data_IF_289470902151
#
_entry.id   IF_289470902151
#
_cell.length_a   1.000
_cell.length_b   1.000
_cell.length_c   1.000
_cell.angle_alpha   90.00
_cell.angle_beta   90.00
_cell.angle_gamma   90.00
#
_symmetry.space_group_name_H-M   'P 1'
#
loop_
_entity.id
_entity.type
_entity.pdbx_description
1 polymer ?
#
# COMPACT_ATOMS: atom_id res chain seq x y z
N UNK A 1 -25.86 9.26 6.45
CA UNK A 1 -25.36 9.39 7.75
C UNK A 1 -24.28 7.63 7.51
N UNK A 2 -25.07 6.55 7.72
CA UNK A 2 -24.92 5.28 7.79
C UNK A 2 -24.01 4.67 6.57
N UNK A 3 -24.78 5.08 5.69
CA UNK A 3 -23.62 4.97 3.84
C UNK A 3 -22.34 5.34 4.18
N UNK A 4 -21.91 7.02 4.56
CA UNK A 4 -21.23 7.70 4.46
C UNK A 4 -20.21 6.96 5.39
N UNK A 5 -20.61 6.41 6.56
CA UNK A 5 -19.30 5.69 7.55
C UNK A 5 -19.23 4.36 6.73
N UNK A 6 -20.24 3.51 6.19
CA UNK A 6 -19.95 2.49 5.75
C UNK A 6 -18.76 2.54 4.19
N UNK A 7 -18.78 3.78 3.47
CA UNK A 7 -18.30 4.04 2.85
C UNK A 7 -16.48 4.65 3.11
N UNK A 8 -16.46 5.42 4.39
CA UNK A 8 -15.50 5.60 5.16
C UNK A 8 -14.54 4.04 5.22
N UNK A 9 -15.32 3.23 5.90
CA UNK A 9 -15.05 1.96 6.22
C UNK A 9 -14.12 1.29 5.48
N UNK A 10 -15.18 1.13 4.01
CA UNK A 10 -14.51 0.57 2.78
C UNK A 10 -13.14 1.43 2.31
N UNK A 11 -13.17 2.19 2.47
CA UNK A 11 -11.90 3.00 1.70
C UNK A 11 -10.94 2.97 2.67
N UNK A 12 -10.84 2.89 4.28
CA UNK A 12 -9.77 2.28 5.15
C UNK A 12 -9.64 1.15 5.02
N UNK A 13 -10.35 -0.11 4.47
CA UNK A 13 -9.95 -0.74 4.18
C UNK A 13 -9.18 -1.24 2.65
N UNK A 14 -9.12 -0.72 2.29
CA UNK A 14 -8.89 -0.44 0.85
C UNK A 14 -7.29 0.40 0.85
N UNK A 15 -7.01 1.15 1.42
CA UNK A 15 -6.02 1.67 2.28
C UNK A 15 -5.41 0.76 2.75
N UNK A 16 -5.98 0.04 3.78
CA UNK A 16 -5.07 -0.86 4.52
C UNK A 16 -4.35 -2.34 3.42
N UNK A 17 -4.66 -2.77 2.82
CA UNK A 17 -5.04 -3.09 1.20
C UNK A 17 -3.66 -2.73 0.71
N UNK A 18 -4.11 -1.65 0.26
CA UNK A 18 -2.95 -0.90 -0.30
C UNK A 18 -1.15 -0.85 -0.04
N UNK A 19 -1.95 -0.51 0.98
CA UNK A 19 -0.38 -0.54 2.14
C UNK A 19 0.37 -1.82 2.00
N UNK A 20 -0.08 -2.71 2.51
CA UNK A 20 0.42 -3.69 2.52
C UNK A 20 0.50 -4.53 1.28
N UNK A 21 0.54 -4.39 0.20
CA UNK A 21 0.44 -4.54 -0.86
C UNK A 21 1.88 -3.90 -1.60
N UNK A 22 1.94 -2.78 -1.24
CA UNK A 22 3.35 -1.70 -1.16
C UNK A 22 4.35 -2.43 -0.56
N UNK A 23 3.94 -2.31 0.24
CA UNK A 23 5.04 -3.14 1.38
C UNK A 23 5.79 -4.61 0.85
N UNK A 24 4.90 -5.61 0.27
CA UNK A 24 5.46 -6.91 -0.33
C UNK A 24 6.24 -6.57 -1.35
N UNK A 25 5.34 -5.33 -1.97
CA UNK A 25 6.47 -5.22 -3.66
C UNK A 25 7.52 -4.78 -3.12
N UNK A 26 7.76 -3.62 -2.20
CA UNK A 26 9.23 -3.05 -1.95
C UNK A 26 10.10 -4.08 -1.11
N UNK A 27 9.61 -4.78 -0.24
CA UNK A 27 10.32 -5.98 0.08
C UNK A 27 11.18 -6.64 -0.73
N UNK A 28 10.58 -7.64 -2.27
CA UNK A 28 10.76 -8.13 -3.06
C UNK A 28 11.44 -7.14 -4.08
N UNK A 29 11.60 -5.61 -4.09
CA UNK A 29 12.46 -4.92 -5.09
C UNK A 29 13.74 -4.69 -3.96
N UNK A 30 13.72 -4.53 -3.21
CA UNK A 30 15.27 -4.34 -1.96
C UNK A 30 15.95 -5.57 -2.47
N UNK A 31 15.19 -6.70 -2.35
CA UNK A 31 15.94 -8.24 -2.28
C UNK A 31 17.07 -8.08 -3.60
N UNK A 32 16.46 -7.33 -4.78
CA UNK A 32 17.08 -7.46 -5.67
C UNK A 32 17.85 -6.09 -6.03
N UNK A 33 18.07 -4.85 -5.06
CA UNK A 33 18.77 -3.72 -5.50
C UNK A 33 20.27 -4.11 -5.14
N UNK A 34 21.22 -5.32 -4.59
CA UNK A 34 22.17 -5.29 -4.40
C UNK A 34 23.24 -4.57 -4.83
N UNK A 35 23.18 -4.09 -6.03
CA UNK A 35 24.40 -3.50 -6.91
C UNK A 35 23.89 -1.76 -7.06
N UNK A 36 22.76 -1.45 -6.33
CA UNK A 36 22.50 0.02 -5.95
C UNK A 36 22.32 0.58 -4.77
N UNK A 37 23.34 0.54 -3.84
CA UNK A 37 23.00 0.70 -2.35
C UNK A 37 22.25 1.95 -1.86
N UNK A 38 22.41 2.78 -2.37
CA UNK A 38 21.81 4.42 -2.18
C UNK A 38 20.34 3.93 -2.58
N UNK A 39 19.63 3.39 -3.82
CA UNK A 39 18.37 3.05 -4.12
C UNK A 39 17.83 1.89 -3.20
N UNK A 40 18.51 1.16 -2.51
CA UNK A 40 18.09 -0.22 -1.64
C UNK A 40 17.71 0.97 -0.34
N UNK A 41 18.87 1.75 -0.07
CA UNK A 41 18.64 2.43 1.35
C UNK A 41 17.28 3.33 1.63
N UNK A 42 17.30 3.77 0.15
CA UNK A 42 16.05 4.56 0.37
C UNK A 42 14.53 3.39 0.30
N UNK A 43 14.66 2.56 -0.32
CA UNK A 43 13.66 1.83 -0.13
C UNK A 43 13.15 0.75 1.18
N UNK A 44 14.26 0.69 1.71
CA UNK A 44 14.09 0.01 3.01
C UNK A 44 14.00 0.85 3.95
N UNK A 45 14.21 2.36 3.46
CA UNK A 45 13.62 3.44 4.67
C UNK A 45 11.95 3.79 4.61
N UNK A 46 11.71 3.85 3.31
CA UNK A 46 10.47 3.95 2.29
C UNK A 46 9.62 2.33 3.38
N UNK A 47 9.75 1.27 3.26
CA UNK A 47 9.40 0.09 3.68
C UNK A 47 9.08 0.32 5.47
N UNK A 48 9.98 0.82 5.88
CA UNK A 48 9.88 1.51 7.62
C UNK A 48 8.47 2.25 7.93
N UNK A 49 8.73 3.26 7.09
CA UNK A 49 7.54 3.82 7.11
C UNK A 49 5.92 3.74 6.49
N UNK A 50 5.98 2.87 6.00
CA UNK A 50 5.03 1.79 5.00
C UNK A 50 4.34 1.46 6.21
N UNK A 51 5.23 0.52 6.99
CA UNK A 51 5.02 -0.20 7.98
C UNK A 51 4.25 0.11 9.28
N UNK A 52 5.03 1.46 9.58
CA UNK A 52 4.28 2.23 10.68
C UNK A 52 2.94 2.90 9.89
N UNK A 53 3.00 3.04 8.43
CA UNK A 53 1.30 3.40 7.98
C UNK A 53 0.32 2.30 8.12
N UNK A 54 1.01 0.93 8.09
CA UNK A 54 -0.15 -0.29 7.94
C UNK A 54 -0.58 -0.43 9.69
N UNK A 55 0.06 0.10 10.35
CA UNK A 55 0.19 -0.21 11.75
C UNK A 55 -1.17 0.90 12.01
N UNK A 56 -1.01 2.10 11.75
CA UNK A 56 -1.84 3.19 11.68
C UNK A 56 -3.44 2.53 11.54
N UNK A 57 -3.48 2.71 10.13
CA UNK A 57 -4.78 2.25 9.61
C UNK A 57 -5.57 1.36 9.91
N UNK A 58 -4.67 -0.27 10.25
CA UNK A 58 -5.01 -0.92 11.41
C UNK A 58 -6.00 -1.01 12.64
N UNK A 59 -5.23 0.43 13.59
CA UNK A 59 -5.16 0.68 14.56
C UNK A 59 -6.63 1.52 14.87
N UNK A 60 -6.77 2.50 13.57
CA UNK A 60 -8.19 2.68 12.90
C UNK A 60 -9.38 2.11 12.62
N UNK A 61 -9.08 1.23 11.51
CA UNK A 61 -10.17 0.04 11.49
C UNK A 61 -10.52 -0.97 12.95
N UNK A 62 -9.25 -0.91 13.93
CA UNK A 62 -9.79 -1.57 14.98
C UNK A 62 -10.84 -0.92 16.01
N UNK A 63 -10.28 0.74 15.93
CA UNK A 63 -11.51 1.92 16.70
C UNK A 63 -12.93 1.76 16.02
N UNK A 64 -13.05 1.23 14.70
CA UNK A 64 -14.17 1.59 14.06
C UNK A 64 -15.25 0.03 14.40
N UNK A 65 -14.60 -0.90 14.97
CA UNK A 65 -15.39 -1.95 15.16
C UNK A 65 -14.60 -2.86 14.01
N UNK A 66 -14.17 -2.75 12.89
CA UNK A 66 -13.75 -3.46 11.30
C UNK A 66 -13.25 -3.98 11.56
N UNK A 67 -11.57 -3.97 12.66
CA UNK A 67 -10.38 -4.66 12.05
C UNK A 67 -10.57 -6.02 11.78
N UNK A 68 -11.42 -7.09 12.55
CA UNK A 68 -10.94 -8.46 11.75
C UNK A 68 -11.54 -8.87 10.86
N UNK A 69 -12.18 -8.04 9.79
CA UNK A 69 -13.16 -8.38 8.63
C UNK A 69 -12.22 -8.08 7.12
N UNK A 70 -11.28 -7.07 7.69
CA UNK A 70 -10.48 -6.96 6.72
C UNK A 70 -9.50 -7.55 6.12
N UNK A 71 -9.09 -8.79 6.42
CA UNK A 71 -7.98 -9.66 5.80
C UNK A 71 -9.31 -10.74 4.70
N UNK A 72 -10.73 -10.72 5.04
CA UNK A 72 -11.35 -11.39 4.59
C UNK A 72 -12.01 -11.06 3.48
N UNK A 73 -11.81 -9.91 3.10
CA UNK A 73 -12.48 -9.49 2.37
C UNK A 73 -11.68 -8.58 1.13
N UNK A 74 -10.89 -8.92 1.23
CA UNK A 74 -9.47 -7.94 -0.14
C UNK A 74 -8.63 -9.18 -0.47
N UNK A 75 -8.46 -10.58 -0.38
CA UNK A 75 -7.88 -11.16 -0.65
C UNK A 75 -7.59 -11.10 -2.63
N UNK A 76 -9.00 -10.83 -3.05
CA UNK A 76 -8.83 -10.53 -4.84
C UNK A 76 -8.50 -9.47 -5.11
N UNK A 77 -9.06 -8.21 -4.53
CA UNK A 77 -8.28 -7.10 -5.20
C UNK A 77 -6.86 -7.24 -5.08
N UNK A 78 -6.35 -7.49 -3.60
CA UNK A 78 -4.78 -7.57 -3.63
C UNK A 78 -4.28 -8.21 -4.62
N UNK A 79 -5.13 -9.67 -5.02
CA UNK A 79 -4.50 -10.28 -5.83
C UNK A 79 -3.99 -9.97 -7.45
N UNK A 80 -5.87 -9.06 -7.72
CA UNK A 80 -5.65 -8.44 -9.02
C UNK A 80 -4.13 -7.39 -8.98
N UNK A 81 -4.57 -6.72 -7.95
CA UNK A 81 -3.25 -5.31 -7.95
C UNK A 81 -1.97 -6.07 -8.60
N UNK A 82 -1.72 -6.92 -7.74
CA UNK A 82 -0.48 -7.27 -7.25
C UNK A 82 -0.25 -7.88 -8.75
N UNK A 83 -1.13 -8.87 -9.55
CA UNK A 83 -0.72 -9.23 -10.66
C UNK A 83 -0.35 -7.97 -12.07
N UNK A 84 -1.42 -6.85 -11.76
CA UNK A 84 -1.05 -5.69 -12.92
C UNK A 84 0.13 -4.70 -12.63
N UNK A 85 0.60 -5.16 -10.94
CA UNK A 85 2.10 -4.29 -10.62
C UNK A 85 3.34 -5.42 -11.27
N UNK A 86 3.06 -6.64 -11.33
CA UNK A 86 4.40 -7.01 -11.58
C UNK A 86 4.53 -7.44 -12.83
N UNK A 87 3.41 -7.22 -14.05
CA UNK A 87 3.58 -6.76 -15.59
C UNK A 87 4.99 -5.43 -15.68
N UNK A 88 4.72 -4.33 -14.45
CA UNK A 88 5.92 -3.76 -14.66
C UNK A 88 6.97 -3.58 -14.26
N UNK A 89 7.36 -5.02 -13.77
CA UNK A 89 8.61 -5.09 -13.30
C UNK A 89 9.33 -5.98 -14.16
N UNK A 90 8.49 -6.93 -14.98
CA UNK A 90 9.35 -7.42 -16.27
C UNK A 90 10.08 -6.25 -17.20
N UNK A 91 11.58 -7.02 -17.32
CA UNK A 91 12.57 -6.26 -18.07
C UNK A 91 13.11 -5.42 -17.03
N UNK A 92 13.73 -3.99 -17.20
CA UNK A 92 14.10 -3.08 -16.66
C UNK A 92 13.82 -3.06 -15.47
N UNK A 93 14.70 -3.36 -14.66
CA UNK A 93 13.99 -3.78 -13.07
C UNK A 93 13.80 -2.12 -12.39
N UNK A 94 15.48 -1.49 -12.71
CA UNK A 94 15.33 -0.27 -11.64
C UNK A 94 14.31 1.13 -12.39
N UNK A 95 14.49 1.00 -14.02
CA UNK A 95 13.37 1.92 -14.51
C UNK A 95 11.96 1.57 -13.82
N UNK A 96 11.33 0.42 -14.08
CA UNK A 96 9.80 0.38 -13.67
C UNK A 96 9.48 -0.19 -12.35
N UNK A 97 10.68 -0.66 -11.31
CA UNK A 97 10.37 -0.57 -10.31
C UNK A 97 10.52 1.25 -9.66
N UNK A 98 11.32 2.26 -10.22
CA UNK A 98 11.17 3.48 -9.74
C UNK A 98 9.87 3.97 -9.94
N UNK A 99 9.37 3.56 -11.64
CA UNK A 99 8.10 4.30 -11.82
C UNK A 99 7.14 3.71 -10.87
N UNK A 100 7.02 2.24 -10.45
CA UNK A 100 6.06 1.76 -9.93
C UNK A 100 6.05 2.25 -8.23
N UNK A 101 6.82 2.83 -7.87
CA UNK A 101 7.30 3.42 -6.49
C UNK A 101 6.67 4.80 -6.81
N UNK A 102 7.24 5.74 -7.70
CA UNK A 102 6.61 6.98 -8.11
C UNK A 102 4.85 6.89 -8.17
N UNK A 103 4.09 5.64 -8.92
CA UNK A 103 3.04 5.65 -8.83
C UNK A 103 2.27 5.51 -7.41
N UNK A 104 3.06 4.34 -6.41
CA UNK A 104 2.35 4.44 -5.50
C UNK A 104 2.69 5.45 -4.53
N UNK A 105 3.67 6.00 -4.34
CA UNK A 105 3.36 7.28 -3.27
C UNK A 105 2.01 8.26 -4.08
N UNK A 106 2.02 8.67 -5.11
CA UNK A 106 0.73 9.69 -5.93
C UNK A 106 -0.76 8.75 -5.82
N UNK A 107 -0.68 7.72 -5.09
CA UNK A 107 -2.08 6.99 -5.32
C UNK A 107 -2.32 7.10 -3.41
N UNK A 108 -1.03 7.13 -2.99
CA UNK A 108 -1.00 7.13 -1.41
C UNK A 108 -1.46 8.44 -1.17
N UNK A 109 -0.61 9.42 -1.83
CA UNK A 109 -1.24 10.90 -1.34
C UNK A 109 -2.67 11.31 -1.56
N UNK A 110 -3.30 11.04 -2.84
CA UNK A 110 -4.24 10.67 -3.08
C UNK A 110 -5.12 10.64 -2.32
N UNK A 111 -5.37 9.03 -1.87
CA UNK A 111 -5.74 8.36 -1.29
C UNK A 111 -5.74 8.83 0.27
N UNK A 112 -5.10 9.71 1.21
CA UNK A 112 -5.16 9.92 2.67
C UNK A 112 -6.08 11.20 2.38
N UNK A 113 -5.81 12.03 1.70
CA UNK A 113 -6.44 12.96 1.34
C UNK A 113 -7.71 13.00 1.54
N UNK A 114 -8.60 11.93 0.59
CA UNK A 114 -9.42 11.48 0.66
C UNK A 114 -10.11 11.22 1.67
N UNK A 115 -9.40 9.86 2.32
CA UNK A 115 -9.63 9.82 3.85
C UNK A 115 -9.96 11.26 4.92
N UNK A 116 -8.68 12.01 5.02
CA UNK A 116 -9.01 12.96 5.29
C UNK A 116 -9.97 13.95 5.42
N UNK A 117 -10.37 13.97 4.60
CA UNK A 117 -11.78 14.54 4.05
C UNK A 117 -12.74 14.11 4.70
N UNK A 118 -13.19 12.68 4.32
CA UNK A 118 -14.31 11.68 4.82
C UNK A 118 -14.43 11.72 6.40
N UNK A 119 -13.15 11.48 7.35
CA UNK A 119 -13.14 11.41 8.70
C UNK A 119 -13.57 12.76 9.48
#
# INVERSE_FOLDING_TARGET
>A
MEQTRQNYLAWLRDAHAMEEQALAMMQSMASRLETYPQLRKRIQDHIRETEGQVSALSRLLDRQGAGSSVVKDTPGKMTAFAQSMSGMFTGDEVVKGTLGSYTFENMEIATYRILITAA
#
